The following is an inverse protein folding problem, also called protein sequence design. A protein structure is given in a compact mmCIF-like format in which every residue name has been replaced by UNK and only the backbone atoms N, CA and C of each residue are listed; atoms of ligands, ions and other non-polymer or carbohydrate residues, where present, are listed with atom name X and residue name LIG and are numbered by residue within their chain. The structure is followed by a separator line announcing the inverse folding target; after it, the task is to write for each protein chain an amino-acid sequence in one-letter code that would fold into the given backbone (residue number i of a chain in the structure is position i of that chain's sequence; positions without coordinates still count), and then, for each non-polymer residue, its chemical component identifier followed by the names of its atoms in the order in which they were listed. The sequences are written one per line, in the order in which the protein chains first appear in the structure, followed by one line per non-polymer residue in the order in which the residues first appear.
data_IF_986829863456
#
_entry.id   IF_986829863456
#
_cell.length_a   1.000
_cell.length_b   1.000
_cell.length_c   1.000
_cell.angle_alpha   90.00
_cell.angle_beta   90.00
_cell.angle_gamma   90.00
#
_symmetry.space_group_name_H-M   'P 1'
#
loop_
_entity.id
_entity.type
_entity.pdbx_description
1 polymer ?
#
# COMPACT_ATOMS: atom_id res chain seq x y z
N UNK A 1 56.62 38.34 16.13
CA UNK A 1 55.53 37.73 16.52
C UNK A 1 54.56 38.35 15.80
N UNK A 2 53.90 37.29 14.77
CA UNK A 2 52.56 37.78 13.66
C UNK A 2 51.23 37.30 14.48
N UNK A 3 50.65 37.67 16.01
CA UNK A 3 49.88 37.49 16.42
C UNK A 3 48.94 37.23 15.04
N UNK A 4 48.26 36.29 14.70
CA UNK A 4 47.16 36.90 13.53
C UNK A 4 45.81 36.90 14.07
N UNK A 5 45.57 37.95 13.28
CA UNK A 5 43.97 37.99 14.44
C UNK A 5 42.77 37.30 13.94
N UNK A 6 42.73 36.32 13.45
CA UNK A 6 41.65 35.56 13.06
C UNK A 6 41.75 33.98 14.12
N UNK A 7 42.47 34.33 14.70
CA UNK A 7 42.70 32.83 16.43
C UNK A 7 41.57 33.09 17.15
N UNK A 8 40.66 33.75 17.28
CA UNK A 8 39.55 33.92 18.42
C UNK A 8 38.08 33.85 18.22
N UNK A 9 37.92 33.88 16.76
CA UNK A 9 36.45 33.87 16.00
C UNK A 9 35.65 32.25 15.85
N UNK A 10 34.87 31.98 15.89
CA UNK A 10 34.39 31.03 14.93
C UNK A 10 33.64 30.90 14.15
N UNK A 11 33.92 29.73 13.15
CA UNK A 11 33.49 30.32 11.69
C UNK A 11 31.96 30.97 11.58
N UNK A 12 31.25 30.37 12.41
CA UNK A 12 30.06 31.03 11.79
C UNK A 12 29.91 32.48 12.75
N UNK A 13 30.57 32.58 13.55
CA UNK A 13 30.36 34.40 14.24
C UNK A 13 31.75 34.85 13.12
N UNK A 14 32.30 34.90 12.49
CA UNK A 14 32.89 35.13 11.16
C UNK A 14 32.50 35.87 10.09
N UNK A 15 31.32 34.44 9.92
CA UNK A 15 30.38 34.67 8.65
C UNK A 15 29.45 36.16 8.80
N UNK A 16 28.82 35.83 10.19
CA UNK A 16 27.68 37.27 10.71
C UNK A 16 28.25 38.70 10.60
N UNK A 17 29.77 38.32 11.25
CA UNK A 17 30.62 39.82 11.16
C UNK A 17 30.41 40.11 9.69
N UNK A 18 31.19 39.32 8.88
CA UNK A 18 31.36 39.50 7.41
C UNK A 18 29.82 39.72 7.08
N UNK A 19 28.65 39.49 7.33
CA UNK A 19 27.60 39.91 6.45
C UNK A 19 26.93 41.38 7.16
N UNK A 20 27.02 41.77 8.47
CA UNK A 20 27.16 42.89 9.26
C UNK A 20 27.89 44.33 8.09
N UNK A 21 29.33 43.97 8.09
CA UNK A 21 30.19 44.88 7.42
C UNK A 21 29.79 44.80 6.01
N UNK A 22 29.73 43.64 5.70
CA UNK A 22 29.54 44.01 4.09
C UNK A 22 28.33 44.94 4.32
N UNK A 23 27.20 44.76 4.90
CA UNK A 23 25.92 45.28 4.73
C UNK A 23 25.65 46.92 5.35
N UNK A 24 26.59 47.24 6.06
CA UNK A 24 27.73 48.61 6.78
C UNK A 24 27.98 49.60 5.71
N UNK A 25 28.84 48.91 5.23
CA UNK A 25 29.51 49.08 3.20
C UNK A 25 28.21 49.58 2.45
N UNK A 26 27.12 48.76 1.96
CA UNK A 26 26.64 49.05 1.06
C UNK A 26 25.20 49.60 1.81
N UNK A 27 25.09 50.12 3.23
CA UNK A 27 23.96 51.30 3.88
C UNK A 27 22.85 50.23 4.01
N UNK A 28 22.54 49.02 3.61
CA UNK A 28 21.39 48.18 3.62
C UNK A 28 21.56 47.74 5.39
N UNK A 29 21.72 47.49 6.26
CA UNK A 29 21.82 47.24 7.42
C UNK A 29 20.24 47.88 8.50
N UNK A 30 19.42 47.38 9.26
CA UNK A 30 18.55 47.57 10.11
C UNK A 30 18.92 48.03 11.37
N UNK A 31 18.49 48.40 11.87
CA UNK A 31 18.46 49.70 13.46
C UNK A 31 19.46 48.37 14.11
N UNK A 32 18.47 47.23 14.22
CA UNK A 32 19.12 45.82 15.14
C UNK A 32 20.36 45.58 14.63
N UNK A 33 20.92 45.62 13.41
CA UNK A 33 21.97 45.14 12.98
C UNK A 33 23.22 46.18 13.06
N UNK A 34 22.46 47.63 13.15
CA UNK A 34 23.98 48.39 13.55
C UNK A 34 24.29 48.17 14.84
N UNK A 35 23.19 48.13 15.72
CA UNK A 35 23.72 47.79 17.17
C UNK A 35 24.22 46.22 17.42
N UNK A 36 24.01 45.49 16.71
CA UNK A 36 24.62 44.34 16.41
C UNK A 36 26.14 44.40 16.11
N UNK A 37 26.51 45.29 15.37
CA UNK A 37 27.71 45.74 14.91
C UNK A 37 28.38 46.51 15.95
N UNK A 38 28.03 47.59 16.23
CA UNK A 38 28.61 48.48 17.43
C UNK A 38 28.66 47.65 18.31
N UNK A 39 28.39 46.82 19.35
CA UNK A 39 28.42 45.83 20.18
C UNK A 39 29.57 44.72 19.29
N UNK A 40 29.32 44.80 18.69
CA UNK A 40 31.22 43.71 17.98
C UNK A 40 32.11 44.66 18.48
N UNK A 41 32.37 45.89 17.17
CA UNK A 41 32.87 46.40 17.24
C UNK A 41 34.01 46.90 18.44
N UNK A 42 32.84 47.52 19.95
CA UNK A 42 33.52 47.93 20.86
C UNK A 42 34.06 46.43 22.06
N UNK A 43 33.60 45.30 21.51
CA UNK A 43 34.00 44.66 22.02
C UNK A 43 35.27 43.95 22.50
N UNK A 44 36.36 44.68 21.34
CA UNK A 44 37.36 44.53 21.05
C UNK A 44 38.40 45.62 20.26
N UNK A 45 39.29 45.87 20.79
CA UNK A 45 40.42 47.01 19.96
C UNK A 45 40.67 46.13 18.90
N UNK A 46 41.23 44.47 18.86
CA UNK A 46 41.14 44.01 17.60
C UNK A 46 40.16 44.03 16.19
N UNK A 47 38.76 44.06 17.18
CA UNK A 47 37.56 43.63 16.25
C UNK A 47 37.63 45.60 16.17
N UNK A 48 37.99 46.56 16.45
CA UNK A 48 37.71 48.04 16.01
C UNK A 48 38.87 48.00 14.49
N UNK A 49 40.09 47.28 14.91
CA UNK A 49 41.17 47.61 13.84
C UNK A 49 40.89 46.86 12.49
N UNK A 50 40.19 45.78 12.70
CA UNK A 50 39.54 45.03 11.78
C UNK A 50 38.71 46.02 10.97
N UNK A 51 37.44 46.20 11.67
CA UNK A 51 36.35 46.80 10.94
C UNK A 51 37.11 48.50 10.28
N UNK A 52 37.84 49.04 10.80
CA UNK A 52 38.76 49.97 9.73
C UNK A 52 39.51 49.28 8.82
N UNK A 53 39.75 48.17 9.11
CA UNK A 53 40.85 47.96 7.39
C UNK A 53 39.64 47.46 6.79
N UNK A 54 38.68 46.43 6.73
CA UNK A 54 37.71 45.94 6.19
C UNK A 54 36.50 47.19 5.51
N UNK A 55 36.49 48.30 5.89
CA UNK A 55 36.02 49.47 5.74
C UNK A 55 36.59 50.57 4.75
N UNK A 56 38.47 50.78 4.99
CA UNK A 56 38.78 51.57 4.53
C UNK A 56 38.46 51.73 3.01
N UNK A 57 38.12 52.95 2.66
CA UNK A 57 38.18 53.01 0.92
C UNK A 57 38.74 52.70 -0.33
N UNK A 58 40.21 52.78 0.37
CA UNK A 58 41.15 52.39 -0.69
C UNK A 58 41.75 51.29 -0.98
N UNK A 59 41.25 50.28 0.53
CA UNK A 59 41.36 49.04 0.12
C UNK A 59 40.17 48.18 -0.82
N UNK A 60 38.98 49.05 -0.32
CA UNK A 60 37.49 48.42 -0.94
C UNK A 60 37.72 48.86 -2.49
N UNK A 61 38.17 50.20 -3.04
CA UNK A 61 38.71 50.24 -3.87
C UNK A 61 39.07 49.52 -5.00
N UNK A 62 40.75 49.40 -4.32
CA UNK A 62 41.59 48.25 -5.05
C UNK A 62 41.08 46.99 -4.82
N UNK A 63 40.70 46.36 -4.13
CA UNK A 63 40.00 44.98 -4.75
C UNK A 63 38.77 45.15 -5.62
N UNK A 64 37.86 46.13 -5.80
CA UNK A 64 36.79 46.26 -6.55
C UNK A 64 37.23 46.24 -8.09
N UNK A 65 38.35 47.12 -8.07
CA UNK A 65 39.15 47.33 -9.55
C UNK A 65 39.96 46.22 -9.90
N UNK A 66 40.61 45.76 -9.19
CA UNK A 66 41.55 44.15 -9.56
C UNK A 66 40.20 43.10 -10.19
N UNK A 67 39.41 42.88 -9.29
CA UNK A 67 37.71 42.27 -9.99
C UNK A 67 37.04 42.68 -11.50
N UNK A 68 37.29 44.40 -11.20
CA UNK A 68 36.71 44.33 -12.40
C UNK A 68 38.28 44.42 -13.56
N UNK A 69 39.22 44.09 -13.70
CA UNK A 69 40.66 43.94 -14.20
C UNK A 69 40.57 42.24 -14.71
N UNK A 70 40.02 41.75 -13.65
CA UNK A 70 39.58 40.40 -14.04
C UNK A 70 38.37 40.10 -14.80
N UNK A 71 39.29 40.45 -16.47
CA UNK A 71 38.12 40.50 -17.63
C UNK A 71 38.18 39.02 -17.59
N UNK A 72 36.29 38.70 -17.00
CA UNK A 72 35.59 37.15 -16.54
C UNK A 72 35.94 36.89 -18.08
N UNK A 73 35.44 37.36 -19.05
CA UNK A 73 35.94 36.76 -20.48
C UNK A 73 37.08 36.34 -20.65
N UNK A 74 37.94 36.87 -20.64
CA UNK A 74 39.56 36.50 -21.02
C UNK A 74 40.03 35.21 -20.11
N UNK A 75 39.75 35.41 -18.26
CA UNK A 75 39.82 34.38 -17.46
C UNK A 75 38.67 33.00 -17.89
N UNK A 76 37.89 33.37 -18.43
CA UNK A 76 36.55 32.18 -19.04
C UNK A 76 37.36 31.47 -20.04
N UNK A 77 37.76 31.89 -21.15
CA UNK A 77 38.49 31.37 -22.44
C UNK A 77 39.82 30.88 -22.00
N UNK A 78 40.54 31.31 -21.06
CA UNK A 78 41.75 30.74 -20.26
C UNK A 78 41.18 29.36 -19.67
N UNK A 79 40.20 29.28 -18.48
CA UNK A 79 39.83 28.54 -18.58
C UNK A 79 39.18 27.20 -19.17
N UNK A 80 38.30 27.89 -20.47
CA UNK A 80 37.92 27.15 -21.66
C UNK A 80 39.04 26.10 -22.23
N UNK A 81 40.48 26.88 -22.45
CA UNK A 81 41.00 26.32 -23.13
C UNK A 81 41.90 25.60 -22.09
N UNK A 82 41.95 25.86 -20.87
CA UNK A 82 42.87 24.80 -20.57
C UNK A 82 42.12 23.51 -19.86
N UNK A 83 40.99 23.78 -19.57
CA UNK A 83 39.86 22.49 -19.41
C UNK A 83 39.77 22.20 -20.86
N UNK A 84 40.59 20.61 -21.89
CA UNK A 84 39.84 19.88 -22.26
C UNK A 84 38.42 19.82 -21.50
N UNK A 85 37.25 20.34 -22.00
CA UNK A 85 36.00 19.45 -22.19
C UNK A 85 36.82 18.52 -23.47
N UNK A 86 37.01 17.31 -22.94
CA UNK A 86 37.48 16.28 -23.54
C UNK A 86 36.01 15.85 -23.49
N UNK A 87 35.30 16.44 -24.57
CA UNK A 87 34.43 15.36 -24.87
C UNK A 87 34.78 13.94 -25.58
N UNK A 88 35.16 13.34 -24.43
CA UNK A 88 34.67 12.14 -24.08
C UNK A 88 33.41 11.81 -24.31
N UNK A 89 32.65 12.15 -25.88
CA UNK A 89 31.90 10.98 -25.64
C UNK A 89 32.04 10.22 -24.80
N UNK A 90 31.77 9.99 -23.12
CA UNK A 90 31.38 8.72 -22.53
C UNK A 90 31.10 7.62 -23.03
N UNK A 91 31.67 7.08 -23.42
CA UNK A 91 31.70 5.83 -25.06
C UNK A 91 31.01 5.41 -24.61
N UNK A 92 30.50 4.64 -25.84
CA UNK A 92 28.25 3.79 -25.83
C UNK A 92 28.40 2.71 -25.09
N UNK A 93 29.57 2.50 -23.84
CA UNK A 93 28.86 1.53 -22.96
C UNK A 93 27.73 1.73 -22.40
N UNK A 94 27.84 2.13 -21.14
CA UNK A 94 26.77 3.09 -20.42
C UNK A 94 25.48 2.30 -21.15
N UNK A 95 25.39 3.31 -22.21
CA UNK A 95 24.22 3.25 -22.67
C UNK A 95 23.91 1.86 -23.57
N UNK A 96 24.88 1.45 -24.06
CA UNK A 96 24.59 -0.52 -24.40
C UNK A 96 24.44 -1.04 -22.73
N UNK A 97 24.49 -1.37 -22.01
CA UNK A 97 24.28 -1.51 -20.40
C UNK A 97 22.42 -1.19 -19.77
N UNK A 98 22.39 -0.12 -20.01
CA UNK A 98 21.38 0.24 -19.71
C UNK A 98 20.23 -0.14 -21.04
N UNK A 99 20.86 -0.30 -22.24
CA UNK A 99 19.73 -1.27 -23.09
C UNK A 99 19.55 -2.29 -22.93
N UNK A 100 20.89 -3.00 -22.73
CA UNK A 100 20.52 -4.68 -21.89
C UNK A 100 19.75 -4.72 -20.61
N UNK A 101 20.13 -3.59 -20.07
CA UNK A 101 19.15 -3.87 -18.94
C UNK A 101 17.79 -3.85 -19.30
N UNK A 102 17.12 -2.92 -19.95
CA UNK A 102 16.08 -2.29 -20.03
C UNK A 102 15.71 -4.09 -20.94
N UNK A 103 16.18 -4.67 -21.79
CA UNK A 103 15.15 -5.54 -22.56
C UNK A 103 15.25 -7.05 -21.18
N UNK A 104 16.60 -7.20 -20.79
CA UNK A 104 16.79 -8.12 -19.60
C UNK A 104 15.40 -7.81 -18.79
N UNK A 105 14.86 -6.68 -18.27
CA UNK A 105 13.99 -6.34 -17.45
C UNK A 105 12.46 -6.70 -18.31
N UNK A 106 12.31 -6.34 -19.61
CA UNK A 106 11.20 -7.05 -20.34
C UNK A 106 10.83 -8.13 -20.22
N UNK A 107 11.94 -9.05 -20.77
CA UNK A 107 12.16 -10.71 -20.28
C UNK A 107 11.77 -10.82 -19.35
N UNK A 108 12.19 -10.59 -18.29
CA UNK A 108 12.43 -11.12 -16.94
C UNK A 108 10.84 -10.69 -16.71
N UNK A 109 9.96 -9.78 -16.77
CA UNK A 109 8.72 -9.53 -16.79
C UNK A 109 7.37 -10.09 -17.45
N UNK A 110 7.94 -10.05 -18.92
CA UNK A 110 7.11 -11.09 -20.05
C UNK A 110 7.33 -12.33 -19.30
N UNK A 111 8.18 -12.98 -18.73
CA UNK A 111 8.14 -14.51 -18.52
C UNK A 111 7.88 -14.62 -17.06
N UNK A 112 7.35 -13.71 -15.89
CA UNK A 112 7.16 -13.15 -14.72
C UNK A 112 5.23 -13.13 -14.86
N UNK A 113 4.80 -12.45 -15.95
CA UNK A 113 3.38 -12.45 -16.58
C UNK A 113 2.91 -14.03 -17.16
N UNK A 114 4.01 -14.67 -17.92
CA UNK A 114 3.65 -15.87 -18.36
C UNK A 114 3.97 -16.82 -17.19
N UNK A 115 4.64 -16.83 -16.74
CA UNK A 115 4.85 -17.83 -14.97
C UNK A 115 3.32 -17.41 -14.36
N UNK A 116 2.89 -16.33 -13.77
CA UNK A 116 1.26 -15.99 -13.31
C UNK A 116 0.69 -16.65 -14.24
N UNK A 117 0.44 -16.38 -15.65
CA UNK A 117 -0.23 -17.19 -16.48
C UNK A 117 -0.90 -18.62 -16.41
N UNK A 118 0.55 -19.66 -16.34
CA UNK A 118 0.86 -20.42 -16.56
C UNK A 118 0.25 -21.49 -15.04
N UNK A 119 0.76 -20.59 -13.81
CA UNK A 119 0.61 -20.75 -12.61
C UNK A 119 -0.85 -20.62 -12.35
N UNK A 120 -1.50 -19.79 -13.33
CA UNK A 120 -2.92 -19.95 -12.67
C UNK A 120 -3.38 -21.02 -13.01
N UNK A 121 -3.06 -22.25 -12.30
CA UNK A 121 -4.37 -23.44 -12.38
C UNK A 121 -5.52 -22.81 -12.60
N UNK A 122 -6.25 -23.38 -13.74
CA UNK A 122 -7.77 -23.03 -13.79
C UNK A 122 -7.83 -22.47 -12.35
N UNK A 123 -8.84 -22.24 -11.52
CA UNK A 123 -9.10 -22.38 -10.35
C UNK A 123 -10.38 -22.82 -11.27
N UNK A 124 -10.03 -24.98 -11.39
CA UNK A 124 -10.69 -25.59 -11.16
C UNK A 124 -12.16 -25.66 -10.88
N UNK A 125 -13.18 -24.77 -11.67
CA UNK A 125 -14.46 -23.84 -11.26
C UNK A 125 -14.34 -24.84 -9.89
N UNK A 126 -14.97 -23.86 -8.44
CA UNK A 126 -15.72 -23.88 -7.81
C UNK A 126 -17.05 -23.85 -9.01
N UNK A 127 -17.08 -24.52 -9.51
CA UNK A 127 -19.09 -24.79 -9.69
C UNK A 127 -19.20 -24.51 -8.51
N UNK A 128 -19.37 -23.31 -8.21
CA UNK A 128 -20.01 -22.37 -7.01
C UNK A 128 -21.35 -23.27 -7.77
N UNK A 129 -21.63 -25.01 -7.15
CA UNK A 129 -22.49 -25.56 -7.04
C UNK A 129 -23.68 -24.73 -6.96
N UNK A 130 -24.34 -23.93 -8.23
CA UNK A 130 -25.17 -23.49 -8.58
C UNK A 130 -25.94 -23.01 -6.99
N UNK A 131 -25.69 -21.88 -5.87
CA UNK A 131 -25.91 -21.45 -4.93
C UNK A 131 -27.71 -21.74 -5.03
N UNK A 132 -28.68 -23.15 -5.13
CA UNK A 132 -29.61 -22.62 -5.63
C UNK A 132 -29.99 -21.27 -4.61
N UNK A 133 -31.31 -20.76 -5.14
CA UNK A 133 -31.70 -20.03 -4.56
C UNK A 133 -32.15 -20.86 -3.72
N UNK A 134 -31.62 -20.49 -2.34
CA UNK A 134 -32.66 -21.62 -1.46
C UNK A 134 -33.89 -20.35 -1.10
N UNK A 135 -34.86 -20.76 -2.05
CA UNK A 135 -36.17 -19.86 -1.82
C UNK A 135 -36.63 -20.18 -0.17
N UNK A 136 -36.79 -18.75 0.38
CA UNK A 136 -36.81 -19.18 1.63
C UNK A 136 -37.92 -19.61 2.03
N UNK A 137 -38.31 -20.83 2.92
CA UNK A 137 -39.52 -21.11 3.61
C UNK A 137 -40.20 -22.39 2.82
N UNK A 138 -39.70 -23.42 2.69
CA UNK A 138 -40.71 -24.88 1.96
C UNK A 138 -40.48 -25.47 2.71
N UNK A 139 -41.73 -26.33 2.36
CA UNK A 139 -41.40 -27.65 3.15
C UNK A 139 -40.71 -28.81 2.66
N UNK A 140 -39.21 -28.77 2.83
CA UNK A 140 -38.23 -29.18 1.99
C UNK A 140 -37.38 -29.83 3.27
N UNK A 141 -37.84 -31.61 3.12
CA UNK A 141 -36.94 -32.14 3.57
C UNK A 141 -36.89 -33.51 3.04
N UNK A 142 -35.49 -34.53 3.25
CA UNK A 142 -35.71 -35.56 2.48
C UNK A 142 -36.28 -37.14 3.31
N UNK A 143 -36.86 -37.76 3.44
CA UNK A 143 -37.01 -38.96 4.25
C UNK A 143 -36.13 -40.27 3.52
N UNK A 144 -35.06 -40.93 4.48
CA UNK A 144 -34.55 -42.11 4.20
C UNK A 144 -35.45 -43.07 4.79
N UNK A 145 -35.68 -44.25 4.33
CA UNK A 145 -36.60 -45.07 4.87
C UNK A 145 -35.38 -46.27 5.39
N UNK A 146 -36.51 -47.13 6.12
CA UNK A 146 -35.07 -48.18 6.80
C UNK A 146 -34.06 -48.80 6.28
N UNK A 147 -34.70 -49.07 4.22
CA UNK A 147 -33.97 -49.83 3.45
C UNK A 147 -32.88 -49.15 2.74
N UNK A 148 -32.99 -47.84 3.10
CA UNK A 148 -31.88 -46.93 3.12
C UNK A 148 -32.40 -45.98 1.70
N UNK A 149 -34.01 -46.51 1.14
CA UNK A 149 -34.33 -45.52 -0.16
C UNK A 149 -34.32 -44.16 0.57
N UNK A 150 -33.54 -42.99 -0.06
CA UNK A 150 -34.06 -41.88 -0.10
C UNK A 150 -35.52 -40.83 -0.54
N UNK A 151 -35.98 -40.64 -0.15
CA UNK A 151 -37.83 -39.80 -0.67
C UNK A 151 -37.84 -38.35 -0.49
N UNK A 152 -37.62 -37.60 -2.20
CA UNK A 152 -37.40 -36.55 -1.85
C UNK A 152 -38.84 -36.21 -1.58
N UNK A 153 -39.23 -35.59 0.00
CA UNK A 153 -40.63 -35.10 0.16
C UNK A 153 -41.32 -33.81 -0.43
N UNK A 154 -40.52 -32.88 -1.15
CA UNK A 154 -40.96 -31.85 -1.86
C UNK A 154 -41.78 -32.18 -3.66
N UNK A 155 -40.90 -33.40 -3.82
CA UNK A 155 -41.24 -33.61 -5.02
C UNK A 155 -42.12 -35.35 -5.04
N UNK A 156 -42.26 -35.89 -3.92
CA UNK A 156 -43.48 -37.02 -3.65
C UNK A 156 -44.29 -36.68 -4.09
N UNK A 157 -45.34 -37.18 -4.70
CA UNK A 157 -46.88 -36.89 -4.39
C UNK A 157 -47.28 -37.27 -3.35
N UNK A 158 -48.65 -36.59 -3.04
CA UNK A 158 -49.31 -37.08 -1.59
C UNK A 158 -49.70 -38.48 -1.81
N UNK A 159 -50.03 -38.83 -0.79
CA UNK A 159 -50.49 -40.59 -0.23
C UNK A 159 -49.47 -41.37 0.22
N UNK A 160 -49.45 -42.54 -0.05
CA UNK A 160 -48.60 -43.50 0.32
C UNK A 160 -47.30 -43.10 -0.17
N UNK A 161 -46.74 -42.94 0.58
CA UNK A 161 -44.92 -43.34 0.47
C UNK A 161 -44.27 -44.29 0.86
N UNK A 162 -44.62 -45.38 1.88
CA UNK A 162 -44.09 -46.34 2.05
C UNK A 162 -45.26 -47.38 2.84
N UNK A 163 -44.91 -48.49 2.83
CA UNK A 163 -46.27 -49.54 3.58
C UNK A 163 -44.88 -50.96 4.10
N UNK A 164 -44.39 -50.48 4.31
CA UNK A 164 -43.68 -51.51 5.12
C UNK A 164 -43.51 -52.16 6.53
N UNK A 165 -43.57 -53.15 6.23
CA UNK A 165 -43.51 -53.86 7.77
C UNK A 165 -44.46 -53.55 8.42
N UNK A 166 -45.77 -52.95 8.54
CA UNK A 166 -47.18 -53.12 8.84
C UNK A 166 -47.15 -51.51 9.23
N UNK A 167 -46.12 -50.84 9.02
CA UNK A 167 -45.94 -49.30 9.14
C UNK A 167 -46.70 -48.58 7.87
N UNK A 168 -47.42 -47.69 8.03
CA UNK A 168 -47.58 -46.86 6.67
C UNK A 168 -46.99 -45.59 6.47
N UNK A 169 -46.65 -44.93 6.03
CA UNK A 169 -46.16 -43.21 5.95
C UNK A 169 -46.65 -42.32 4.83
N UNK A 170 -47.29 -41.70 5.28
CA UNK A 170 -48.44 -40.81 4.38
C UNK A 170 -47.53 -39.56 4.17
N UNK A 171 -47.59 -39.32 3.06
CA UNK A 171 -47.86 -37.63 2.63
C UNK A 171 -49.22 -37.02 2.50
N UNK A 172 -49.32 -36.02 3.53
CA UNK A 172 -50.29 -35.38 3.16
C UNK A 172 -50.43 -34.52 2.17
N UNK A 173 -51.89 -34.08 2.05
CA UNK A 173 -51.53 -32.45 1.20
C UNK A 173 -51.36 -31.28 1.28
N UNK A 174 -50.82 -30.71 3.01
CA UNK A 174 -50.23 -29.79 3.07
C UNK A 174 -48.71 -30.24 3.65
N UNK A 175 -48.08 -31.16 2.67
CA UNK A 175 -47.31 -31.34 2.97
C UNK A 175 -46.19 -31.59 4.37
N UNK A 176 -47.63 -32.44 4.79
CA UNK A 176 -46.73 -32.96 6.74
C UNK A 176 -46.81 -34.54 6.15
N UNK A 177 -46.09 -35.42 6.71
CA UNK A 177 -45.60 -36.92 7.34
C UNK A 177 -46.36 -37.08 8.65
N UNK A 178 -47.46 -38.32 8.39
CA UNK A 178 -47.95 -39.06 8.91
C UNK A 178 -47.43 -40.44 9.29
N UNK A 179 -47.45 -41.45 10.37
CA UNK A 179 -46.96 -42.37 10.54
C UNK A 179 -47.78 -43.20 11.44
N UNK A 180 -48.43 -44.31 10.45
CA UNK A 180 -49.72 -44.97 11.11
C UNK A 180 -49.15 -46.62 10.94
N UNK A 181 -49.45 -47.32 12.44
CA UNK A 181 -49.22 -48.56 12.69
C UNK A 181 -50.47 -48.99 12.74
N UNK A 182 -50.11 -50.56 11.98
CA UNK A 182 -51.35 -51.42 12.45
C UNK A 182 -50.68 -52.58 12.93
N UNK A 183 -51.94 -53.08 13.63
CA UNK A 183 -51.63 -54.21 14.67
C UNK A 183 -50.48 -55.30 14.29
N UNK A 184 -49.95 -55.41 14.99
CA UNK A 184 -48.08 -56.06 14.35
C UNK A 184 -46.70 -55.98 13.70
N UNK A 185 -46.96 -54.35 13.22
CA UNK A 185 -45.52 -53.15 13.05
C UNK A 185 -44.57 -53.62 13.60
N UNK A 186 -43.37 -54.02 13.52
CA UNK A 186 -42.61 -53.90 13.29
C UNK A 186 -41.71 -52.44 13.85
N UNK A 187 -40.69 -52.40 14.88
CA UNK A 187 -40.03 -51.10 15.29
C UNK A 187 -38.88 -50.72 14.17
N UNK A 188 -39.76 -49.61 13.04
CA UNK A 188 -38.72 -49.29 11.87
C UNK A 188 -38.19 -47.54 12.07
N UNK A 189 -36.73 -47.30 12.18
CA UNK A 189 -36.30 -45.80 12.21
C UNK A 189 -36.38 -45.17 11.13
N UNK A 190 -36.55 -44.41 10.44
CA UNK A 190 -36.78 -43.80 9.11
C UNK A 190 -35.77 -42.26 9.95
N UNK A 191 -34.74 -41.31 8.99
CA UNK A 191 -34.09 -40.76 8.86
C UNK A 191 -34.60 -39.03 8.42
N UNK A 192 -35.09 -38.41 8.99
CA UNK A 192 -35.72 -37.22 8.48
C UNK A 192 -34.73 -35.87 8.38
N UNK A 193 -34.19 -35.84 7.23
CA UNK A 193 -33.36 -34.73 6.71
C UNK A 193 -33.66 -33.77 6.24
N UNK A 194 -33.52 -32.48 6.89
CA UNK A 194 -33.80 -31.00 6.54
C UNK A 194 -33.00 -30.35 6.05
N UNK A 195 -32.60 -29.36 4.70
CA UNK A 195 -31.58 -29.01 4.79
C UNK A 195 -31.58 -27.38 5.22
N UNK A 196 -30.76 -26.35 5.51
CA UNK A 196 -30.60 -25.20 5.88
C UNK A 196 -31.46 -23.78 4.80
N UNK A 197 -32.79 -23.53 6.31
CA UNK A 197 -33.77 -23.12 5.16
C UNK A 197 -34.99 -23.87 4.72
N UNK A 198 -35.29 -24.99 5.24
CA UNK A 198 -36.42 -25.74 5.28
C UNK A 198 -37.12 -26.00 6.61
N UNK A 199 -38.78 -26.06 6.55
CA UNK A 199 -39.32 -26.54 8.11
C UNK A 199 -40.04 -27.58 7.75
N UNK A 200 -40.14 -28.78 8.42
CA UNK A 200 -40.96 -29.54 7.86
C UNK A 200 -41.83 -30.24 9.57
N UNK A 201 -43.02 -30.78 9.30
CA UNK A 201 -43.72 -31.13 10.49
C UNK A 201 -43.85 -32.57 10.45
N UNK A 202 -44.09 -33.42 11.32
CA UNK A 202 -44.17 -35.19 11.56
C UNK A 202 -45.28 -35.50 12.42
N UNK A 203 -45.91 -36.29 12.22
CA UNK A 203 -47.31 -36.81 12.93
C UNK A 203 -47.07 -37.90 13.50
N UNK A 204 -46.70 -38.51 14.67
CA UNK A 204 -46.04 -39.84 15.09
C UNK A 204 -47.60 -40.94 15.40
N UNK A 205 -47.18 -42.13 15.16
CA UNK A 205 -48.68 -43.13 15.52
C UNK A 205 -48.88 -42.58 17.05
N UNK A 206 -48.57 -42.31 17.65
CA UNK A 206 -48.86 -41.61 19.44
C UNK A 206 -50.02 -40.45 19.26
N UNK A 207 -50.10 -39.83 18.11
CA UNK A 207 -50.61 -38.44 17.47
C UNK A 207 -49.80 -37.51 17.94
N UNK A 208 -48.69 -37.14 18.39
CA UNK A 208 -47.80 -36.50 18.98
C UNK A 208 -47.34 -35.87 17.65
N UNK A 209 -46.95 -34.16 17.27
CA UNK A 209 -46.66 -33.92 16.42
C UNK A 209 -44.88 -33.36 16.86
N UNK A 210 -44.11 -33.35 15.07
CA UNK A 210 -42.91 -32.73 15.67
C UNK A 210 -42.47 -32.05 14.31
N UNK A 211 -41.63 -30.91 14.99
CA UNK A 211 -41.85 -29.90 13.98
C UNK A 211 -39.68 -29.81 14.12
N UNK A 212 -39.83 -29.95 12.56
CA UNK A 212 -37.85 -29.81 12.59
C UNK A 212 -37.73 -28.36 11.34
#
# INVERSE_FOLDING_TARGET
MNDDPKNGMNEASADRVAYLVAGYIRQTLTEKEHDELDEWITTSDDNQLLFEELTDPVTIERGLNEMEKVNVRAAMERLKSKIRFTDQKITSGKKRWVSYSAAASILVATGLIIFFMMNKKPKAGKEIAKKELIKPGGNFAELILSNGKVVNLYEAKNGLIDSSKGNEVLKSADGQISYENHSNAENEFHVLKTPVGGQYSVTLPDGSRVWL
#
